data_IF_391946994433
#
_entry.id   IF_391946994433
#
_cell.length_a   1.000
_cell.length_b   1.000
_cell.length_c   1.000
_cell.angle_alpha   90.00
_cell.angle_beta   90.00
_cell.angle_gamma   90.00
#
_symmetry.space_group_name_H-M   'P 1'
#
loop_
_entity.id
_entity.type
_entity.pdbx_description
1 polymer ?
#
# COMPACT_ATOMS: atom_id res chain seq x y z
N UNK A 1 -14.09 -28.01 65.47
CA UNK A 1 -12.65 -27.77 65.87
C UNK A 1 -11.93 -29.20 65.73
N UNK A 2 -11.24 -29.55 64.51
CA UNK A 2 -10.43 -28.58 63.24
C UNK A 2 -10.18 -29.55 62.20
N UNK A 3 -10.45 -28.64 60.96
CA UNK A 3 -9.83 -28.93 59.62
C UNK A 3 -8.42 -29.19 59.50
N UNK A 4 -8.55 -30.26 58.46
CA UNK A 4 -6.58 -30.38 57.95
C UNK A 4 -6.67 -30.81 56.96
N UNK A 5 -7.07 -30.94 55.47
CA UNK A 5 -6.38 -30.10 54.48
C UNK A 5 -4.93 -31.12 53.17
N UNK A 6 -5.92 -31.11 52.55
CA UNK A 6 -5.47 -30.21 50.76
C UNK A 6 -4.08 -30.57 50.30
N UNK A 7 -4.13 -31.27 49.15
CA UNK A 7 -2.84 -31.56 48.51
C UNK A 7 -3.51 -31.74 47.24
N UNK A 8 -4.05 -30.93 46.02
CA UNK A 8 -4.61 -31.18 45.31
C UNK A 8 -3.15 -30.16 44.15
N UNK A 9 -2.13 -30.98 43.96
CA UNK A 9 -1.13 -30.52 42.32
C UNK A 9 -1.74 -30.20 41.22
N UNK A 10 -1.84 -29.20 40.83
CA UNK A 10 -2.12 -28.41 39.70
C UNK A 10 -1.03 -27.93 39.01
N UNK A 11 -1.25 -29.19 38.16
CA UNK A 11 0.01 -29.15 37.25
C UNK A 11 -0.50 -27.91 35.66
N UNK A 12 -0.10 -26.59 36.02
CA UNK A 12 0.07 -25.43 34.91
C UNK A 12 1.06 -25.34 33.85
N UNK A 13 0.84 -26.14 33.18
CA UNK A 13 2.11 -25.73 31.92
C UNK A 13 1.73 -24.80 31.27
N UNK A 14 2.68 -23.91 30.89
CA UNK A 14 2.81 -23.09 30.25
C UNK A 14 2.54 -23.14 29.12
N UNK A 15 2.05 -22.50 28.05
CA UNK A 15 1.54 -22.52 26.38
C UNK A 15 1.86 -21.01 26.18
N UNK A 16 3.06 -20.87 26.17
CA UNK A 16 3.42 -19.61 25.63
C UNK A 16 4.12 -19.17 24.82
N UNK A 17 4.28 -19.76 23.36
CA UNK A 17 5.43 -20.06 22.83
C UNK A 17 4.75 -19.10 20.62
N UNK A 18 3.41 -18.65 20.63
CA UNK A 18 2.73 -18.60 19.28
C UNK A 18 3.13 -16.72 18.93
N UNK A 19 3.60 -15.91 19.82
CA UNK A 19 3.57 -14.72 19.82
C UNK A 19 4.82 -14.24 19.24
N UNK A 20 6.07 -14.82 19.23
CA UNK A 20 7.52 -14.61 18.58
C UNK A 20 7.41 -14.26 17.21
N UNK A 21 7.13 -15.35 16.29
CA UNK A 21 7.34 -16.04 15.16
C UNK A 21 6.11 -14.44 14.21
N UNK A 22 5.18 -13.97 14.94
CA UNK A 22 4.26 -13.65 13.64
C UNK A 22 4.77 -12.07 13.68
N UNK A 23 5.29 -11.42 15.52
CA UNK A 23 6.52 -10.27 15.29
C UNK A 23 7.63 -10.42 14.14
N UNK A 24 8.08 -11.40 14.31
CA UNK A 24 9.17 -11.56 13.31
C UNK A 24 9.40 -11.78 12.08
N UNK A 25 8.18 -12.56 11.89
CA UNK A 25 7.94 -11.90 10.25
C UNK A 25 7.05 -10.83 9.35
N UNK A 26 6.75 -10.17 10.93
CA UNK A 26 6.63 -8.63 10.97
C UNK A 26 7.93 -7.50 10.22
N UNK A 27 8.75 -7.75 11.16
CA UNK A 27 10.42 -7.18 11.03
C UNK A 27 11.08 -7.39 9.27
N UNK A 28 10.64 -8.35 8.81
CA UNK A 28 10.82 -8.78 7.35
C UNK A 28 10.19 -8.36 6.12
N UNK A 29 9.34 -7.48 6.93
CA UNK A 29 7.92 -7.01 5.77
C UNK A 29 8.87 -5.79 5.09
N UNK A 30 8.88 -5.60 3.69
CA UNK A 30 9.39 -4.97 2.65
C UNK A 30 8.43 -4.05 1.95
N UNK A 31 7.25 -4.66 1.71
CA UNK A 31 5.95 -3.95 1.14
C UNK A 31 4.48 -4.20 1.79
N UNK A 32 3.63 -3.35 1.83
CA UNK A 32 2.72 -3.36 2.24
C UNK A 32 1.61 -2.96 1.25
N UNK A 33 0.19 -3.04 1.44
CA UNK A 33 -0.87 -1.71 1.29
C UNK A 33 -1.24 -1.14 2.26
N UNK A 34 -1.59 0.05 2.46
CA UNK A 34 -1.91 0.88 3.75
C UNK A 34 -3.10 0.48 4.46
N UNK A 35 -3.74 0.35 5.48
CA UNK A 35 -4.33 -0.37 5.70
C UNK A 35 -5.42 1.44 5.45
N UNK A 36 -5.16 2.29 5.86
CA UNK A 36 -5.42 3.67 5.67
C UNK A 36 -4.75 4.64 5.39
N UNK A 37 -5.63 5.35 3.87
CA UNK A 37 -5.16 6.65 3.50
C UNK A 37 -5.19 7.99 4.68
N UNK A 38 -4.72 9.03 3.68
CA UNK A 38 -4.28 10.16 4.60
C UNK A 38 -6.00 10.97 5.53
N UNK A 39 -7.39 10.57 5.14
CA UNK A 39 -8.44 10.83 5.01
C UNK A 39 -8.63 12.03 4.25
N UNK A 40 -8.04 12.63 3.73
CA UNK A 40 -8.27 13.75 2.65
C UNK A 40 -8.13 13.86 1.29
N UNK A 41 -8.71 12.33 0.91
CA UNK A 41 -8.31 11.93 -0.34
C UNK A 41 -6.80 12.19 -1.03
N UNK A 42 -6.72 12.21 -2.01
CA UNK A 42 -5.07 12.05 -2.63
C UNK A 42 -4.40 13.52 -2.51
N UNK A 43 -5.28 14.18 -1.44
CA UNK A 43 -4.17 15.51 -0.67
C UNK A 43 -3.38 14.55 0.22
N UNK A 44 -1.76 14.38 0.47
CA UNK A 44 -0.69 13.73 1.14
C UNK A 44 -0.08 14.53 1.40
N UNK A 45 -0.21 16.24 1.66
CA UNK A 45 0.98 16.67 1.39
C UNK A 45 2.13 16.46 1.09
N UNK A 46 1.96 15.38 -0.31
CA UNK A 46 3.37 15.61 -1.01
C UNK A 46 3.61 14.33 -1.01
N UNK A 47 4.95 14.55 -1.43
CA UNK A 47 5.65 12.91 -1.29
C UNK A 47 6.11 11.99 0.22
N UNK A 48 6.40 13.29 0.80
CA UNK A 48 6.76 13.52 1.83
C UNK A 48 5.79 12.88 2.64
N UNK A 49 4.78 13.45 2.96
CA UNK A 49 3.63 13.11 3.66
C UNK A 49 2.91 11.73 3.02
N UNK A 50 2.98 11.31 2.15
CA UNK A 50 2.65 10.06 1.48
C UNK A 50 3.45 9.12 2.01
N UNK A 51 5.01 9.25 2.30
CA UNK A 51 6.02 8.25 3.48
C UNK A 51 5.76 8.35 4.48
N UNK A 52 5.48 9.58 5.03
CA UNK A 52 5.25 9.47 6.20
C UNK A 52 4.07 8.25 6.81
N UNK A 53 3.17 8.09 6.26
CA UNK A 53 1.94 7.70 6.36
C UNK A 53 2.34 6.10 5.75
N UNK A 54 3.22 5.55 4.68
CA UNK A 54 3.83 4.33 4.94
C UNK A 54 4.87 4.47 6.13
N UNK A 55 5.59 5.59 6.67
CA UNK A 55 6.45 4.76 8.20
C UNK A 55 5.44 4.60 9.20
N UNK A 56 4.74 5.26 9.39
CA UNK A 56 3.76 5.39 10.61
C UNK A 56 2.94 3.98 10.79
N UNK A 57 2.60 3.31 9.50
CA UNK A 57 1.47 2.37 9.83
C UNK A 57 2.92 1.18 10.08
N UNK A 58 4.17 1.18 8.80
CA UNK A 58 4.81 0.26 9.54
C UNK A 58 5.14 -0.03 10.91
N UNK A 59 5.54 1.50 11.48
CA UNK A 59 5.95 1.59 12.37
C UNK A 59 4.92 0.78 13.64
N UNK A 60 3.54 1.01 12.99
CA UNK A 60 2.69 0.88 14.15
C UNK A 60 3.02 -1.29 14.36
N UNK A 61 3.69 -1.80 13.33
CA UNK A 61 3.60 -3.39 13.15
C UNK A 61 4.67 -3.64 13.58
N UNK A 62 5.74 -2.59 13.75
CA UNK A 62 7.21 -3.28 14.41
C UNK A 62 7.98 -3.27 13.15
N UNK A 63 7.57 -2.91 12.17
CA UNK A 63 7.93 -2.57 10.97
C UNK A 63 9.35 -1.48 10.56
N UNK A 64 9.00 -0.30 11.53
CA UNK A 64 9.39 0.79 11.41
C UNK A 64 11.43 1.28 11.55
N UNK A 65 11.85 0.15 11.09
CA UNK A 65 13.54 0.59 11.45
C UNK A 65 13.89 0.32 10.25
N UNK A 66 12.95 0.39 8.86
CA UNK A 66 13.08 0.62 7.55
C UNK A 66 12.99 2.03 7.44
N UNK A 67 13.33 2.47 5.76
CA UNK A 67 12.95 3.77 5.23
C UNK A 67 11.58 3.32 4.42
N UNK A 68 10.17 4.06 4.79
CA UNK A 68 9.14 3.52 4.01
C UNK A 68 8.73 4.60 2.86
N UNK A 69 8.84 3.99 1.54
CA UNK A 69 8.35 5.51 0.31
C UNK A 69 7.01 4.43 -0.32
N UNK A 70 6.52 5.56 -0.16
CA UNK A 70 4.77 5.58 -0.94
C UNK A 70 5.07 5.62 -2.48
N UNK A 71 5.12 4.26 -3.28
CA UNK A 71 5.20 4.57 -4.48
C UNK A 71 4.07 5.35 -5.48
N UNK A 72 4.67 6.36 -5.74
CA UNK A 72 4.14 7.76 -6.02
C UNK A 72 5.19 8.19 -7.32
N UNK A 73 4.47 8.63 -8.09
CA UNK A 73 5.24 9.51 -9.12
C UNK A 73 4.89 11.27 -9.19
N UNK A 74 5.73 11.72 -8.84
CA UNK A 74 5.15 13.51 -8.98
C UNK A 74 5.82 13.83 -10.78
N UNK A 75 4.08 14.82 -10.89
CA UNK A 75 5.26 15.78 -12.30
C UNK A 75 5.99 16.61 -12.25
N UNK A 76 6.79 17.61 -13.27
CA UNK A 76 7.87 18.29 -13.06
C UNK A 76 6.87 19.80 -12.14
N UNK A 77 7.01 20.24 -11.69
CA UNK A 77 7.02 21.69 -10.72
C UNK A 77 8.02 22.76 -10.46
N UNK A 78 7.04 24.05 -10.82
CA UNK A 78 8.64 25.52 -10.59
C UNK A 78 9.80 24.77 -10.51
N UNK A 79 9.73 24.41 -11.76
CA UNK A 79 11.44 23.96 -11.98
C UNK A 79 12.30 22.29 -11.36
N UNK A 80 11.29 22.42 -10.31
CA UNK A 80 11.84 20.80 -9.87
C UNK A 80 11.49 19.84 -10.90
N UNK A 81 12.27 18.38 -10.83
CA UNK A 81 11.88 17.65 -12.23
C UNK A 81 10.56 16.55 -11.64
N UNK A 82 10.46 15.87 -12.91
CA UNK A 82 9.50 14.85 -12.67
C UNK A 82 9.69 13.77 -11.44
N UNK A 83 8.96 12.87 -10.71
CA UNK A 83 9.60 11.74 -10.02
C UNK A 83 9.29 10.59 -10.34
N UNK A 84 9.80 9.57 -10.25
CA UNK A 84 9.22 8.27 -10.83
C UNK A 84 9.30 7.45 -9.74
N UNK A 85 7.95 6.64 -9.72
CA UNK A 85 7.73 5.80 -8.14
C UNK A 85 8.82 4.90 -8.24
N UNK A 86 9.11 4.22 -9.32
CA UNK A 86 9.54 2.93 -9.84
C UNK A 86 11.70 3.38 -8.70
N UNK A 87 11.83 4.62 -8.92
CA UNK A 87 13.35 5.18 -8.78
C UNK A 87 13.52 5.15 -7.39
N UNK A 88 12.27 5.30 -6.33
CA UNK A 88 12.26 5.06 -5.14
C UNK A 88 12.08 4.22 -4.00
N UNK A 89 11.54 3.16 -4.60
CA UNK A 89 11.68 2.43 -4.01
C UNK A 89 11.99 0.81 -3.20
N UNK A 90 13.56 1.36 -4.01
CA UNK A 90 14.82 0.64 -3.74
C UNK A 90 14.90 -0.50 -4.89
N UNK A 91 15.95 -1.17 -4.58
CA UNK A 91 15.60 -2.58 -5.85
C UNK A 91 14.64 -3.77 -5.20
N UNK A 92 14.86 -4.08 -4.68
CA UNK A 92 13.83 -5.26 -3.66
C UNK A 92 14.77 -6.23 -3.26
N UNK A 93 14.42 -7.79 -2.93
CA UNK A 93 12.33 -8.17 -3.07
C UNK A 93 11.77 -7.49 -2.05
N UNK A 94 10.88 -7.21 -2.40
CA UNK A 94 9.59 -6.92 -1.58
C UNK A 94 8.85 -8.08 -1.31
N UNK A 95 8.22 -7.61 0.33
CA UNK A 95 8.22 -9.01 0.93
C UNK A 95 6.67 -8.51 1.64
N UNK A 96 5.64 -9.56 1.67
CA UNK A 96 4.46 -8.61 2.55
C UNK A 96 4.74 -8.64 3.47
N UNK A 97 3.42 -8.97 4.55
CA UNK A 97 3.87 -9.14 5.87
C UNK A 97 3.51 -10.46 6.42
N UNK A 98 3.68 -11.39 5.24
CA UNK A 98 3.53 -13.02 5.30
C UNK A 98 4.74 -13.53 5.44
N UNK A 99 5.72 -12.80 4.63
CA UNK A 99 6.78 -13.04 3.46
C UNK A 99 6.78 -13.52 2.57
N UNK A 100 5.38 -13.53 2.12
CA UNK A 100 5.39 -13.54 0.50
C UNK A 100 6.08 -12.99 -0.48
N UNK A 101 7.03 -13.09 -1.30
CA UNK A 101 7.92 -12.14 -2.07
C UNK A 101 6.71 -11.47 -3.17
N UNK A 102 6.75 -10.56 -3.36
CA UNK A 102 5.56 -9.45 -4.31
C UNK A 102 6.63 -9.56 -5.99
N UNK A 103 7.83 -8.69 -5.58
CA UNK A 103 8.66 -9.07 -6.81
C UNK A 103 10.49 -9.34 -5.93
N UNK A 104 11.23 -9.91 -7.21
CA UNK A 104 12.02 -9.43 -6.86
C UNK A 104 13.16 -8.70 -7.33
N UNK A 105 12.80 -7.86 -8.04
CA UNK A 105 13.28 -6.55 -7.91
C UNK A 105 12.21 -5.72 -8.88
N UNK A 106 12.75 -4.28 -9.45
CA UNK A 106 11.98 -3.10 -10.41
C UNK A 106 11.62 -4.38 -11.58
N UNK A 107 12.06 -4.96 -12.55
CA UNK A 107 11.97 -5.52 -13.22
C UNK A 107 10.72 -6.70 -13.31
N UNK A 108 11.03 -7.41 -12.20
CA UNK A 108 9.83 -8.13 -12.03
C UNK A 108 8.81 -7.43 -11.39
N UNK A 109 8.76 -6.21 -10.70
CA UNK A 109 7.40 -5.33 -10.45
C UNK A 109 6.82 -5.49 -11.47
N UNK A 110 7.05 -4.85 -12.13
CA UNK A 110 6.78 -3.75 -13.39
C UNK A 110 6.15 -4.83 -14.93
N UNK A 111 6.61 -6.31 -14.58
CA UNK A 111 6.97 -6.91 -15.84
C UNK A 111 5.34 -7.95 -15.31
N UNK A 112 5.50 -9.60 -16.08
CA UNK A 112 4.41 -10.49 -15.80
C UNK A 112 4.48 -11.29 -14.65
N UNK A 113 6.04 -11.00 -14.29
CA UNK A 113 6.21 -12.20 -12.55
C UNK A 113 5.87 -11.21 -11.33
N UNK A 114 5.14 -10.28 -11.58
CA UNK A 114 4.55 -9.26 -10.22
C UNK A 114 3.99 -10.28 -9.64
N UNK A 115 3.89 -10.73 -8.61
CA UNK A 115 3.22 -11.40 -7.43
C UNK A 115 1.89 -10.31 -6.57
N UNK A 116 1.62 -9.01 -7.34
CA UNK A 116 0.49 -8.32 -6.72
C UNK A 116 -0.81 -9.10 -7.21
N UNK A 117 -1.67 -9.40 -6.42
CA UNK A 117 -2.94 -10.06 -6.15
C UNK A 117 -3.54 -9.47 -5.11
N UNK A 118 -5.22 -9.92 -5.12
CA UNK A 118 -6.19 -9.80 -3.93
C UNK A 118 -4.71 -10.47 -2.90
N UNK A 119 -5.03 -11.72 -3.01
CA UNK A 119 -3.94 -12.56 -1.94
C UNK A 119 -2.53 -12.03 -1.57
N UNK A 120 -2.32 -11.35 -1.90
CA UNK A 120 -0.59 -10.91 -1.48
C UNK A 120 -0.53 -9.52 -1.61
N UNK A 121 -1.20 -8.85 -1.73
CA UNK A 121 -1.20 -7.24 -1.40
C UNK A 121 -1.95 -6.75 -0.54
N UNK A 122 -1.48 -7.51 1.17
CA UNK A 122 -1.83 -7.15 2.33
C UNK A 122 -1.41 -6.18 2.61
N UNK A 123 -2.49 -5.62 3.99
CA UNK A 123 -1.77 -4.51 4.81
C UNK A 123 -0.64 -5.14 5.45
N UNK A 124 -0.29 -3.76 6.32
CA UNK A 124 0.66 -3.66 7.22
C UNK A 124 0.64 -4.63 8.41
N UNK A 125 -0.76 -5.33 8.59
CA UNK A 125 -1.13 -6.14 9.62
C UNK A 125 -1.57 -7.11 8.71
N UNK A 126 -1.19 -7.91 7.86
CA UNK A 126 -1.05 -9.08 6.84
C UNK A 126 -2.62 -9.66 6.50
N UNK A 127 -3.62 -8.34 6.73
CA UNK A 127 -5.18 -8.53 6.19
C UNK A 127 -5.13 -8.14 4.76
N UNK A 128 -6.37 -8.88 4.48
CA UNK A 128 -6.32 -9.02 2.53
C UNK A 128 -7.30 -7.47 2.74
N UNK A 129 -6.76 -6.86 1.76
CA UNK A 129 -7.68 -5.63 1.43
C UNK A 129 -8.78 -5.70 0.55
N UNK A 130 -9.90 -5.47 0.86
CA UNK A 130 -11.28 -5.01 0.12
C UNK A 130 -10.58 -4.98 -1.59
N UNK A 131 -11.31 -5.34 -2.43
CA UNK A 131 -11.30 -5.71 -3.45
C UNK A 131 -12.89 -5.71 -4.46
N UNK A 132 -12.50 -5.14 -5.54
CA UNK A 132 -13.23 -5.58 -6.82
C UNK A 132 -14.77 -6.54 -6.33
N UNK A 133 -15.89 -6.09 -5.63
CA UNK A 133 -16.90 -6.99 -5.39
C UNK A 133 -16.82 -7.25 -3.90
N UNK A 134 -16.07 -6.49 -2.96
CA UNK A 134 -16.25 -6.43 -1.60
C UNK A 134 -16.68 -5.06 -1.19
N UNK A 135 -17.80 -4.99 -0.03
CA UNK A 135 -17.91 -3.95 0.91
C UNK A 135 -16.72 -3.38 1.83
N UNK A 136 -16.93 -2.04 1.73
CA UNK A 136 -16.86 -1.59 0.88
C UNK A 136 -15.91 -1.54 -0.36
N UNK A 137 -16.07 -1.15 -1.19
CA UNK A 137 -15.00 -0.91 -2.63
C UNK A 137 -13.86 -0.41 -2.05
N UNK A 138 -12.36 -0.84 -2.06
CA UNK A 138 -11.28 0.22 -2.17
C UNK A 138 -10.22 -0.67 -3.20
N UNK A 139 -10.33 -1.09 -3.78
CA UNK A 139 -9.56 -1.70 -4.91
C UNK A 139 -8.40 -0.69 -5.80
N UNK A 140 -8.64 0.39 -6.00
CA UNK A 140 -8.31 1.55 -6.27
C UNK A 140 -7.01 2.20 -5.65
N UNK A 141 -5.43 2.08 -5.63
CA UNK A 141 -4.36 2.26 -5.20
C UNK A 141 -4.07 3.43 -5.94
N UNK A 142 -3.91 4.56 -5.04
CA UNK A 142 -2.82 6.28 -5.69
C UNK A 142 -1.83 5.64 -6.39
N UNK A 143 -1.23 6.37 -7.37
CA UNK A 143 -0.35 5.75 -7.92
C UNK A 143 0.41 6.73 -9.14
N UNK A 144 -0.19 7.33 -9.66
CA UNK A 144 -0.03 8.72 -10.36
C UNK A 144 1.09 8.25 -11.16
N UNK A 145 1.38 7.33 -12.07
CA UNK A 145 2.59 6.26 -12.44
C UNK A 145 2.22 5.82 -13.96
N UNK A 146 3.24 5.77 -14.58
CA UNK A 146 2.87 4.99 -16.15
C UNK A 146 2.87 3.32 -15.33
N UNK A 147 2.75 2.36 -16.88
CA UNK A 147 3.03 1.29 -16.06
C UNK A 147 4.50 0.51 -15.67
N UNK A 148 5.22 1.34 -16.05
CA UNK A 148 6.52 0.82 -16.20
C UNK A 148 7.16 2.02 -14.83
N UNK A 149 6.45 2.36 -13.68
CA UNK A 149 6.63 3.25 -13.04
C UNK A 149 6.97 4.66 -13.14
N UNK A 150 7.05 4.79 -14.03
CA UNK A 150 7.52 6.63 -14.82
C UNK A 150 6.08 7.33 -14.42
N UNK A 151 6.53 8.62 -14.13
CA UNK A 151 6.16 9.42 -14.17
C UNK A 151 5.43 9.94 -15.47
N UNK A 152 4.10 10.46 -15.42
CA UNK A 152 3.78 11.17 -16.66
C UNK A 152 4.36 12.20 -17.81
N UNK A 153 4.27 12.35 -18.84
CA UNK A 153 4.82 13.84 -19.05
C UNK A 153 4.33 14.65 -18.67
N UNK A 154 5.30 16.00 -18.77
CA UNK A 154 4.93 17.47 -18.22
C UNK A 154 3.39 17.98 -19.22
N UNK A 155 2.90 18.37 -18.40
CA UNK A 155 1.50 18.78 -18.51
C UNK A 155 0.31 17.96 -18.51
N UNK A 156 0.55 16.91 -17.82
CA UNK A 156 -0.15 15.87 -17.83
C UNK A 156 -0.94 15.34 -16.25
N UNK A 157 -1.01 16.66 -15.57
CA UNK A 157 -1.56 16.34 -14.09
C UNK A 157 -2.01 15.01 -13.57
N UNK A 158 -2.06 13.82 -13.56
CA UNK A 158 -2.52 12.59 -13.28
C UNK A 158 -1.83 12.48 -11.99
N UNK A 159 -1.30 13.11 -10.73
CA UNK A 159 -1.18 13.07 -9.59
C UNK A 159 -1.91 13.98 -8.52
N UNK A 160 -3.27 14.91 -9.01
CA UNK A 160 -3.65 15.74 -7.94
C UNK A 160 -3.14 16.68 -7.37
N UNK A 161 -2.08 17.38 -8.80
CA UNK A 161 -1.47 18.73 -8.29
C UNK A 161 -0.45 17.95 -7.19
N UNK A 162 0.30 16.73 -7.54
CA UNK A 162 1.79 16.85 -7.02
C UNK A 162 1.34 16.34 -5.81
N UNK A 163 -0.15 15.78 -5.27
CA UNK A 163 -0.56 15.27 -4.26
C UNK A 163 -0.77 16.30 -3.15
N UNK A 164 -1.66 17.33 -3.54
CA UNK A 164 -1.79 18.55 -2.91
C UNK A 164 -3.09 19.06 -2.82
N UNK A 165 -3.99 18.06 -3.25
CA UNK A 165 -5.37 18.63 -3.73
C UNK A 165 -6.39 17.49 -3.62
N UNK A 166 -7.33 18.05 -2.87
CA UNK A 166 -8.81 16.91 -1.88
C UNK A 166 -10.08 17.52 -2.52
N UNK A 167 -9.61 18.31 -4.02
CA UNK A 167 -11.07 19.05 -4.26
C UNK A 167 -11.69 18.28 -5.37
N UNK A 168 -12.76 18.34 -6.19
CA UNK A 168 -13.55 18.27 -7.27
C UNK A 168 -12.41 18.38 -8.39
N UNK A 169 -11.41 19.17 -8.57
CA UNK A 169 -10.18 19.81 -9.05
C UNK A 169 -9.22 18.78 -9.82
N UNK A 170 -9.24 18.26 -10.91
CA UNK A 170 -7.96 17.20 -10.87
C UNK A 170 -8.08 16.24 -11.08
N UNK A 171 -7.30 14.89 -11.37
CA UNK A 171 -7.44 13.39 -10.63
C UNK A 171 -6.05 12.71 -10.82
N UNK A 172 -6.23 11.91 -10.27
CA UNK A 172 -5.00 10.87 -9.89
C UNK A 172 -4.78 9.36 -10.56
N UNK A 173 -3.95 9.31 -11.22
CA UNK A 173 -3.66 7.83 -11.78
C UNK A 173 -3.65 6.57 -10.48
N UNK A 174 -4.58 5.45 -10.84
CA UNK A 174 -4.97 4.56 -9.97
C UNK A 174 -4.82 2.99 -10.80
N UNK A 175 -4.59 2.14 -9.77
CA UNK A 175 -4.36 0.79 -10.63
C UNK A 175 -4.71 -0.07 -9.12
N UNK A 176 -5.38 -1.36 -9.82
CA UNK A 176 -5.70 -2.46 -8.83
C UNK A 176 -4.93 -3.32 -8.23
N UNK A 177 -4.78 -2.92 -7.16
CA UNK A 177 -4.22 -4.42 -6.49
C UNK A 177 -4.86 -5.59 -6.00
N UNK A 178 -5.71 -6.00 -7.18
CA UNK A 178 -6.38 -7.29 -7.11
C UNK A 178 -6.49 -7.68 -8.45
N UNK A 179 -5.82 -6.37 -9.50
CA UNK A 179 -5.62 -7.25 -10.71
C UNK A 179 -6.77 -7.58 -11.54
N UNK A 180 -8.01 -6.62 -11.05
CA UNK A 180 -9.62 -7.22 -11.71
C UNK A 180 -10.27 -5.93 -12.26
N UNK A 181 -10.39 -6.04 -13.49
CA UNK A 181 -11.04 -4.84 -13.99
C UNK A 181 -12.34 -4.83 -14.31
N UNK A 182 -12.68 -4.10 -15.89
CA UNK A 182 -14.49 -4.29 -16.57
C UNK A 182 -13.48 -5.31 -17.55
N UNK A 183 -12.68 -5.57 -17.97
CA UNK A 183 -12.35 -6.48 -19.33
C UNK A 183 -11.03 -6.99 -19.04
N UNK A 184 -10.38 -8.16 -19.75
CA UNK A 184 -9.37 -8.49 -19.88
C UNK A 184 -7.97 -7.70 -20.53
N UNK A 185 -8.46 -6.51 -20.74
CA UNK A 185 -7.03 -5.24 -21.39
C UNK A 185 -6.38 -5.30 -20.20
N UNK A 186 -4.81 -4.93 -20.58
CA UNK A 186 -3.85 -4.91 -19.76
C UNK A 186 -3.41 -3.58 -18.26
N UNK A 187 -4.69 -2.65 -19.16
CA UNK A 187 -5.15 -1.27 -18.40
C UNK A 187 -5.87 -1.71 -16.98
N UNK A 188 -7.30 -2.70 -17.39
CA UNK A 188 -8.07 -3.06 -16.64
C UNK A 188 -7.39 -3.90 -15.77
N UNK A 189 -6.48 -4.43 -15.70
CA UNK A 189 -6.24 -5.36 -14.89
C UNK A 189 -4.66 -4.74 -14.24
N UNK A 190 -4.07 -3.52 -14.53
CA UNK A 190 -2.99 -2.77 -14.16
C UNK A 190 -2.96 -2.55 -12.50
N UNK A 191 -1.70 -3.11 -12.06
CA UNK A 191 -1.59 -2.73 -10.65
C UNK A 191 -1.26 -1.00 -10.35
N UNK A 192 -0.97 -0.54 -11.28
CA UNK A 192 -0.44 1.00 -11.04
C UNK A 192 -0.70 1.93 -11.88
N UNK A 193 -1.35 1.06 -13.28
CA UNK A 193 -2.02 2.40 -14.56
C UNK A 193 -3.08 1.98 -14.65
N UNK A 194 -4.19 2.06 -14.25
CA UNK A 194 -5.94 1.40 -15.19
C UNK A 194 -6.27 2.70 -15.57
N UNK A 195 -6.80 3.71 -14.44
CA UNK A 195 -7.79 4.63 -14.74
C UNK A 195 -7.36 5.78 -14.20
N UNK A 196 -8.29 7.09 -14.10
CA UNK A 196 -8.22 8.40 -13.37
C UNK A 196 -9.23 8.13 -12.08
N UNK A 197 -9.02 8.98 -11.13
CA UNK A 197 -9.96 9.14 -11.01
C UNK A 197 -10.95 9.54 -10.83
N UNK A 198 -12.31 9.54 -10.37
CA UNK A 198 -13.98 10.19 -11.30
C UNK A 198 -14.05 11.21 -10.29
N UNK A 199 -14.45 12.60 -10.53
CA UNK A 199 -15.13 13.40 -10.05
C UNK A 199 -14.34 14.22 -8.71
N UNK A 200 -12.70 13.65 -9.22
CA UNK A 200 -11.93 14.91 -8.57
C UNK A 200 -10.77 13.78 -7.68
N UNK A 201 -10.35 14.76 -6.53
CA UNK A 201 -9.14 13.93 -5.79
C UNK A 201 -10.08 14.13 -4.28
N UNK A 202 -10.80 14.65 -3.81
CA UNK A 202 -11.71 14.22 -2.49
C UNK A 202 -11.69 13.06 -2.42
N UNK A 203 -11.89 12.85 -0.92
CA UNK A 203 -11.92 11.26 -0.43
C UNK A 203 -13.40 10.66 -0.48
N UNK A 204 -14.69 11.43 -1.18
CA UNK A 204 -15.70 10.82 -1.76
C UNK A 204 -15.56 10.88 -3.16
N UNK A 205 -14.62 11.54 -3.58
CA UNK A 205 -14.86 11.01 -5.23
C UNK A 205 -13.68 9.91 -5.57
N UNK A 206 -12.43 9.71 -4.48
CA UNK A 206 -12.03 8.05 -4.87
C UNK A 206 -13.21 7.37 -4.15
N UNK A 207 -13.95 7.57 -2.96
CA UNK A 207 -14.68 6.18 -2.70
C UNK A 207 -16.02 6.06 -4.06
N UNK A 208 -16.28 6.83 -4.31
CA UNK A 208 -16.91 6.55 -5.83
C UNK A 208 -16.33 6.17 -6.91
N UNK A 209 -15.02 6.32 -7.11
CA UNK A 209 -14.36 5.68 -7.85
C UNK A 209 -14.31 4.05 -7.99
N UNK A 210 -13.94 3.45 -6.55
CA UNK A 210 -13.70 2.50 -5.89
C UNK A 210 -12.99 2.19 -5.42
N UNK A 211 -12.14 3.26 -4.76
CA UNK A 211 -10.85 3.53 -3.92
C UNK A 211 -11.40 3.99 -2.72
N UNK A 212 -10.02 4.24 -1.51
CA UNK A 212 -10.47 4.67 -0.32
C UNK A 212 -8.90 5.41 0.00
N UNK A 213 -7.89 6.06 -1.20
CA UNK A 213 -6.76 6.63 -0.53
C UNK A 213 -5.81 5.97 -0.33
N UNK A 214 -5.77 4.86 -0.57
CA UNK A 214 -4.26 3.67 -0.66
C UNK A 214 -2.98 3.66 -0.87
N UNK A 215 -2.41 3.87 -0.71
CA UNK A 215 -1.05 3.52 -0.99
C UNK A 215 -0.59 2.05 -0.79
N UNK A 216 0.74 1.88 -2.29
CA UNK A 216 1.74 0.96 -1.92
C UNK A 216 2.59 1.58 -1.31
N UNK A 217 3.47 0.55 0.00
CA UNK A 217 4.46 1.13 0.44
C UNK A 217 6.05 0.00 0.49
N UNK A 218 6.62 0.63 0.26
CA UNK A 218 7.95 -0.32 -0.40
C UNK A 218 8.94 0.16 0.52
N UNK A 219 10.35 -0.49 1.33
CA UNK A 219 10.88 -0.30 1.91
C UNK A 219 12.36 0.26 1.01
N UNK A 220 12.43 1.63 0.90
CA UNK A 220 13.73 2.26 0.17
C UNK A 220 15.49 1.36 0.77
N UNK A 221 15.68 0.88 0.46
CA UNK A 221 17.11 0.62 1.22
C UNK A 221 17.72 1.22 1.99
#
# INVERSE_FOLDING_TARGET
>A
MRLNGLELVALTGLLALSATGARAQTAEMTFFVTSAGSGKGADLGGLEGADAICQRLAQAVGAGGKTWRAYLSTQATGGAPAVNARDRIGAGPWRNAKGTVIASGVADLHGAATNLTKQTALTEKGEIVNGGGDTPNTHDILTGSQADGTAFAPGEDRTCGNYTKSGTEGAVMLGHHDRRGLDDSAAAKSWNMSHLSRGGCSQDALKSTGGAGLLYCFAGN
#
